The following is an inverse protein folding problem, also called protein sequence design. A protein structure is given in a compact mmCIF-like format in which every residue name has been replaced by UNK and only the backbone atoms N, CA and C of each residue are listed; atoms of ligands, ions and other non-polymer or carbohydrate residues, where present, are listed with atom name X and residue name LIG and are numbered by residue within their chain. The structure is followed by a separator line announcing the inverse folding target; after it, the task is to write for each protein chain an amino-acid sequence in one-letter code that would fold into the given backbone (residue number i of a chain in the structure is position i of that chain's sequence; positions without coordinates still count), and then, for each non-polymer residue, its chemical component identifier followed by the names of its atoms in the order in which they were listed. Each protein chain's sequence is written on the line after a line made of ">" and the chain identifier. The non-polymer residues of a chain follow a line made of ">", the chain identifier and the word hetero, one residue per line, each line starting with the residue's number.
data_IF_462596262644
#
_entry.id   IF_462596262644
#
_cell.length_a   1.000
_cell.length_b   1.000
_cell.length_c   1.000
_cell.angle_alpha   90.00
_cell.angle_beta   90.00
_cell.angle_gamma   90.00
#
_symmetry.space_group_name_H-M   'P 1'
#
loop_
_entity.id
_entity.type
_entity.pdbx_description
1 polymer ?
#
# COMPACT_ATOMS: atom_id res chain seq x y z
N UNK A 1 41.00 15.67 4.08
CA UNK A 1 39.67 14.87 3.46
C UNK A 1 38.68 14.93 3.46
N UNK A 2 37.74 15.52 3.11
CA UNK A 2 36.09 15.26 3.19
C UNK A 2 35.68 13.55 3.03
N UNK A 3 35.31 13.22 4.61
CA UNK A 3 34.09 11.91 4.53
C UNK A 3 33.38 12.48 2.80
N UNK A 4 33.03 11.30 2.62
CA UNK A 4 31.54 11.25 1.60
C UNK A 4 30.35 11.32 2.69
N UNK A 5 29.34 12.38 2.93
CA UNK A 5 28.21 11.74 3.71
C UNK A 5 27.52 10.35 3.45
N UNK A 6 27.44 9.57 4.24
CA UNK A 6 26.59 8.10 4.18
C UNK A 6 25.31 8.25 3.11
N UNK A 7 25.42 7.52 2.04
CA UNK A 7 24.06 7.68 1.41
C UNK A 7 22.97 7.22 2.10
N UNK A 8 21.61 7.97 2.41
CA UNK A 8 20.83 7.93 3.48
C UNK A 8 19.58 6.83 2.63
N UNK A 9 19.82 5.62 3.12
CA UNK A 9 19.29 4.63 2.40
C UNK A 9 17.33 4.53 1.68
N UNK A 10 17.04 5.54 2.36
CA UNK A 10 15.71 5.52 2.31
C UNK A 10 14.47 6.19 1.74
N UNK A 11 14.62 6.11 0.30
CA UNK A 11 14.31 7.06 -0.76
C UNK A 11 14.02 6.61 -2.27
N UNK A 12 14.18 5.65 -2.59
CA UNK A 12 14.46 4.86 -3.63
C UNK A 12 13.20 3.29 -3.28
N UNK A 13 12.40 3.31 -4.01
CA UNK A 13 11.25 2.17 -4.07
C UNK A 13 12.02 1.25 -4.92
N UNK A 14 12.42 -0.47 -4.37
CA UNK A 14 12.95 -0.90 -5.12
C UNK A 14 12.20 -1.84 -6.53
N UNK A 15 12.49 -2.25 -7.63
CA UNK A 15 11.97 -3.39 -8.45
C UNK A 15 11.02 -4.30 -7.91
N UNK A 16 11.89 -4.61 -6.95
CA UNK A 16 11.87 -6.12 -5.93
C UNK A 16 10.25 -5.62 -4.42
N UNK A 17 9.93 -4.50 -4.50
CA UNK A 17 9.07 -4.20 -3.81
C UNK A 17 8.02 -3.90 -4.43
N UNK A 18 8.08 -3.64 -5.63
CA UNK A 18 6.81 -3.11 -7.23
C UNK A 18 6.39 -4.61 -6.92
N UNK A 19 6.70 -5.88 -6.92
CA UNK A 19 6.78 -6.91 -7.59
C UNK A 19 5.78 -7.82 -6.53
N UNK A 20 6.59 -7.25 -5.51
CA UNK A 20 5.98 -7.79 -4.23
C UNK A 20 4.82 -7.30 -3.94
N UNK A 21 4.34 -5.65 -3.78
CA UNK A 21 3.25 -5.16 -4.09
C UNK A 21 2.04 -5.78 -5.44
N UNK A 22 2.82 -5.96 -6.28
CA UNK A 22 1.58 -7.21 -7.63
C UNK A 22 0.94 -7.90 -7.03
N UNK A 23 1.95 -8.91 -6.18
CA UNK A 23 2.00 -10.04 -6.22
C UNK A 23 0.37 -10.16 -5.12
N UNK A 24 0.46 -9.25 -4.19
CA UNK A 24 -0.28 -8.72 -3.34
C UNK A 24 -1.69 -8.22 -3.97
N UNK A 25 -1.80 -7.28 -4.71
CA UNK A 25 -2.78 -6.78 -5.59
C UNK A 25 -3.65 -8.30 -5.81
N UNK A 26 -2.77 -8.90 -6.53
CA UNK A 26 -3.34 -10.05 -7.76
C UNK A 26 -4.46 -11.36 -6.29
N UNK A 27 -4.26 -10.87 -4.74
CA UNK A 27 -5.52 -11.40 -4.09
C UNK A 27 -6.91 -10.48 -3.95
N UNK A 28 -6.80 -9.40 -4.97
CA UNK A 28 -7.82 -8.83 -4.86
C UNK A 28 -8.73 -8.73 -6.57
N UNK A 29 -9.21 -9.22 -6.87
CA UNK A 29 -9.56 -9.64 -8.25
C UNK A 29 -10.67 -8.22 -8.72
N UNK A 30 -11.73 -8.22 -7.54
CA UNK A 30 -12.35 -6.95 -7.80
C UNK A 30 -11.45 -5.40 -7.86
N UNK A 31 -10.07 -5.52 -7.66
CA UNK A 31 -10.08 -4.26 -8.00
C UNK A 31 -10.09 -3.94 -9.35
N UNK A 32 -10.23 -2.48 -9.79
CA UNK A 32 -9.98 -1.78 -11.21
C UNK A 32 -8.57 -1.38 -11.37
N UNK A 33 -8.40 -1.48 -12.47
CA UNK A 33 -6.51 -0.83 -12.72
C UNK A 33 -6.68 0.12 -12.23
N UNK A 34 -7.39 1.33 -12.44
CA UNK A 34 -7.74 2.74 -11.78
C UNK A 34 -7.00 2.39 -10.15
N UNK A 35 -7.55 1.79 -9.53
CA UNK A 35 -7.82 1.67 -7.96
C UNK A 35 -6.68 0.86 -7.91
N UNK A 36 -5.94 -0.02 -8.44
CA UNK A 36 -4.19 -0.56 -8.12
C UNK A 36 -3.58 0.50 -8.53
N UNK A 37 -3.57 1.43 -9.82
CA UNK A 37 -2.91 2.31 -9.53
C UNK A 37 -2.66 3.44 -8.65
N UNK A 38 -3.73 3.87 -7.89
CA UNK A 38 -3.98 4.86 -7.00
C UNK A 38 -2.92 4.19 -5.42
N UNK A 39 -3.45 2.98 -5.43
CA UNK A 39 -2.34 2.23 -4.28
C UNK A 39 -0.53 1.89 -4.80
N UNK A 40 -0.80 1.70 -6.00
CA UNK A 40 0.77 2.16 -6.43
C UNK A 40 1.70 3.45 -5.93
N UNK A 41 1.06 4.34 -5.97
CA UNK A 41 0.91 5.89 -6.46
C UNK A 41 0.71 5.86 -4.60
N UNK A 42 -0.13 5.70 -3.83
CA UNK A 42 0.44 5.84 -2.75
C UNK A 42 1.52 4.94 -1.69
N UNK A 43 1.97 3.66 -2.35
CA UNK A 43 2.93 2.71 -2.01
C UNK A 43 4.15 3.49 -2.03
N UNK A 44 4.20 4.09 -3.13
CA UNK A 44 5.88 4.86 -3.83
C UNK A 44 6.04 6.02 -2.57
N UNK A 45 4.99 7.06 -3.15
CA UNK A 45 4.74 7.91 -2.46
C UNK A 45 5.44 7.87 -1.39
N UNK A 46 4.80 7.03 -0.32
CA UNK A 46 4.86 6.44 1.32
C UNK A 46 6.01 7.09 1.91
N UNK A 47 6.17 7.78 2.91
CA UNK A 47 5.53 8.35 3.91
C UNK A 47 4.66 9.93 3.44
N UNK A 48 5.41 10.45 2.16
CA UNK A 48 5.55 11.72 1.96
C UNK A 48 4.34 12.14 1.76
N UNK A 49 3.71 11.14 0.36
CA UNK A 49 2.85 11.58 0.04
C UNK A 49 1.26 11.11 0.45
N UNK A 50 0.81 12.38 1.32
CA UNK A 50 -0.12 12.54 1.57
C UNK A 50 -1.34 12.57 1.18
N UNK A 51 -1.36 12.99 -0.17
CA UNK A 51 -2.92 13.51 -1.25
C UNK A 51 -2.63 11.74 -2.04
N UNK A 52 -1.72 10.86 -2.13
CA UNK A 52 -1.95 9.90 -2.84
C UNK A 52 -2.58 8.78 -1.94
N UNK A 53 -2.02 8.78 -0.45
CA UNK A 53 -2.89 8.24 0.13
C UNK A 53 -4.35 8.56 0.60
N UNK A 54 -4.69 9.75 0.61
CA UNK A 54 -6.19 10.44 1.29
C UNK A 54 -6.65 9.66 -0.24
N UNK A 55 -5.99 9.46 -2.04
CA UNK A 55 -6.97 9.21 -2.73
C UNK A 55 -7.16 7.73 -2.48
N UNK A 56 -6.06 6.64 -1.83
CA UNK A 56 -6.19 5.56 -2.09
C UNK A 56 -6.79 4.94 -0.94
N UNK A 57 -6.84 5.63 0.22
CA UNK A 57 -7.04 5.14 1.19
C UNK A 57 -8.23 4.23 1.55
N UNK A 58 -9.72 5.01 1.00
CA UNK A 58 -10.76 4.45 0.59
C UNK A 58 -11.20 3.64 -0.22
N UNK A 59 -10.47 3.07 -1.33
CA UNK A 59 -10.30 1.62 -2.41
C UNK A 59 -11.04 0.78 -1.24
N UNK A 60 -12.07 -0.05 -2.03
CA UNK A 60 -12.91 -1.06 -1.02
C UNK A 60 -12.02 -2.41 -2.00
N UNK A 61 -11.49 -2.95 -1.13
CA UNK A 61 -10.47 -4.11 -1.29
C UNK A 61 -10.98 -5.93 -1.12
N UNK A 62 -12.96 -5.15 -1.42
CA UNK A 62 -13.42 -6.09 -1.76
C UNK A 62 -14.06 -7.67 -0.96
N UNK A 63 -13.89 -7.32 0.54
CA UNK A 63 -14.02 -8.28 1.28
C UNK A 63 -15.15 -9.54 1.34
N UNK A 64 -14.98 -10.96 1.14
CA UNK A 64 -15.87 -11.89 1.12
C UNK A 64 -16.65 -12.12 2.72
N UNK A 65 -16.34 -11.18 4.07
CA UNK A 65 -16.70 -11.97 5.08
C UNK A 65 -17.99 -11.07 5.44
N UNK A 66 -18.89 -11.64 4.48
CA UNK A 66 -20.76 -11.66 4.33
C UNK A 66 -20.95 -10.96 4.42
N UNK A 67 -20.35 -9.27 5.02
CA UNK A 67 -21.59 -8.32 5.00
C UNK A 67 -20.55 -6.74 5.43
N UNK A 68 -19.09 -6.85 5.11
CA UNK A 68 -18.47 -5.71 5.09
C UNK A 68 -17.62 -5.54 3.81
N UNK A 69 -17.77 -4.48 2.73
CA UNK A 69 -16.50 -4.17 2.40
C UNK A 69 -15.41 -3.31 3.29
N UNK A 70 -14.11 -3.72 2.79
CA UNK A 70 -13.09 -3.59 3.66
C UNK A 70 -12.07 -2.56 2.96
N UNK A 71 -11.90 -0.87 3.65
CA UNK A 71 -10.77 -0.09 2.53
C UNK A 71 -9.76 -1.10 3.24
N UNK A 72 -8.20 0.10 2.75
CA UNK A 72 -7.21 0.07 2.92
C UNK A 72 -7.08 1.04 4.24
N UNK A 73 -7.92 2.11 4.36
CA UNK A 73 -7.85 2.78 6.21
C UNK A 73 -8.09 2.19 7.49
N UNK A 74 -8.93 0.97 7.08
CA UNK A 74 -9.23 -0.05 7.88
C UNK A 74 -8.40 -0.76 8.08
N UNK A 75 -7.50 -1.61 7.11
CA UNK A 75 -6.51 -2.28 6.99
C UNK A 75 -5.01 -1.55 7.26
N UNK A 76 -4.81 -0.32 7.37
CA UNK A 76 -3.99 0.02 8.07
C UNK A 76 -4.19 0.94 9.45
N UNK A 77 -5.22 0.69 10.30
CA UNK A 77 -5.66 0.87 11.26
C UNK A 77 -5.77 2.41 11.24
N UNK A 78 -6.54 2.78 10.73
CA UNK A 78 -6.67 4.45 10.53
C UNK A 78 -5.24 5.72 10.58
N UNK A 79 -4.42 5.07 10.29
CA UNK A 79 -3.14 5.82 9.79
C UNK A 79 -3.15 6.91 8.65
N UNK A 80 -2.78 8.21 9.28
CA UNK A 80 -2.67 9.06 8.23
C UNK A 80 -1.73 9.46 7.43
N UNK A 81 -0.68 8.47 7.36
CA UNK A 81 0.49 9.01 6.54
C UNK A 81 1.14 7.18 7.03
N UNK A 82 1.03 6.48 6.52
CA UNK A 82 1.09 5.07 6.73
C UNK A 82 2.55 4.73 5.60
N UNK A 83 3.72 4.02 6.45
CA UNK A 83 4.98 3.45 5.63
C UNK A 83 4.46 3.04 4.69
N UNK A 84 5.57 2.53 3.67
CA UNK A 84 5.52 1.23 2.43
C UNK A 84 5.34 0.06 3.10
N UNK A 85 6.06 -0.48 4.55
CA UNK A 85 5.78 -1.79 5.00
C UNK A 85 4.14 -1.68 5.79
N UNK A 86 3.63 -0.83 6.25
CA UNK A 86 2.42 -0.53 6.95
C UNK A 86 1.25 -0.85 5.69
N UNK A 87 1.39 0.00 4.44
CA UNK A 87 0.59 -0.37 3.28
C UNK A 87 0.62 -1.69 3.11
N UNK A 88 1.81 -2.46 3.30
CA UNK A 88 2.18 -4.16 2.35
C UNK A 88 1.41 -4.91 3.86
N UNK A 89 1.71 -4.81 4.64
CA UNK A 89 1.06 -5.42 5.62
C UNK A 89 0.05 -5.44 5.77
N UNK A 90 -1.19 -3.73 5.78
CA UNK A 90 -2.40 -3.76 5.67
C UNK A 90 -2.91 -4.75 4.77
N UNK A 91 -2.25 -4.67 3.30
CA UNK A 91 -2.68 -5.52 2.67
C UNK A 91 -2.77 -6.70 2.22
N UNK A 92 -1.48 -7.41 3.24
CA UNK A 92 -1.69 -8.77 3.24
C UNK A 92 -2.68 -9.58 4.39
N UNK A 93 -2.83 -8.78 5.19
CA UNK A 93 -3.74 -8.84 6.83
C UNK A 93 -5.01 -9.01 5.86
N UNK A 94 -5.53 -8.17 4.97
CA UNK A 94 -6.40 -7.47 4.13
C UNK A 94 -6.87 -9.37 3.21
N UNK A 95 -5.61 -9.89 2.67
CA UNK A 95 -6.23 -10.48 1.86
C UNK A 95 -5.88 -12.22 2.72
N UNK A 96 -5.45 -12.07 3.46
CA UNK A 96 -5.34 -13.18 5.03
C UNK A 96 -6.50 -13.55 5.33
N UNK A 97 -7.17 -12.45 5.52
CA UNK A 97 -8.93 -12.10 6.05
C UNK A 97 -9.85 -13.45 4.47
N UNK A 98 -9.37 -12.78 3.09
CA UNK A 98 -10.11 -12.88 2.14
C UNK A 98 -9.90 -14.68 2.10
N UNK A 99 -9.34 -15.20 2.27
CA UNK A 99 -8.23 -16.50 1.99
C UNK A 99 -9.10 -17.67 2.80
#
# INVERSE_FOLDING_TARGET
>A
MSAAAPANPATETTPDELHALADVLDAFPRLTREERALIFTAYEMAPVGRAGWLAARWIDLGSGLLLRPYTLSSAAGHIVTPSRAQIRAALHYAAGILA
#
